data_IF_641480826705
#
_entry.id   IF_641480826705
#
_cell.length_a   1.000
_cell.length_b   1.000
_cell.length_c   1.000
_cell.angle_alpha   90.00
_cell.angle_beta   90.00
_cell.angle_gamma   90.00
#
_symmetry.space_group_name_H-M   'P 1'
#
loop_
_entity.id
_entity.type
_entity.pdbx_description
1 polymer ?
#
# COMPACT_ATOMS: atom_id res chain seq x y z
N UNK A 1 33.13 41.64 45.67
CA UNK A 1 32.10 40.70 45.77
C UNK A 1 31.21 40.99 44.66
N UNK A 2 30.94 42.18 43.69
CA UNK A 2 30.05 42.32 43.03
C UNK A 2 30.31 42.35 41.19
N UNK A 3 31.66 42.17 41.19
CA UNK A 3 32.62 41.76 39.62
C UNK A 3 32.36 40.79 39.82
N UNK A 4 31.88 39.46 40.66
CA UNK A 4 31.70 38.01 40.60
C UNK A 4 30.52 37.94 40.03
N UNK A 5 29.71 38.90 40.87
CA UNK A 5 27.97 38.73 40.35
C UNK A 5 27.78 38.65 38.75
N UNK A 6 28.42 39.84 38.04
CA UNK A 6 27.88 40.21 36.94
C UNK A 6 28.49 39.66 35.56
N UNK A 7 30.02 38.80 36.49
CA UNK A 7 30.56 37.80 35.42
C UNK A 7 29.84 36.65 35.52
N UNK A 8 29.23 35.95 36.04
CA UNK A 8 27.95 34.84 36.44
C UNK A 8 26.72 35.58 35.44
N UNK A 9 26.27 36.37 36.02
CA UNK A 9 25.02 37.12 35.32
C UNK A 9 25.05 36.50 33.27
N UNK A 10 26.33 37.57 33.55
CA UNK A 10 26.58 37.71 31.75
C UNK A 10 26.88 35.94 31.06
N UNK A 11 27.45 35.12 32.07
CA UNK A 11 27.68 33.44 31.41
C UNK A 11 26.49 33.21 31.41
N UNK A 12 25.76 33.37 32.23
CA UNK A 12 24.23 32.71 31.91
C UNK A 12 23.26 32.99 31.40
N UNK A 13 23.57 34.37 30.62
CA UNK A 13 22.96 35.26 29.77
C UNK A 13 23.20 34.39 28.16
N UNK A 14 24.53 34.06 28.14
CA UNK A 14 25.40 33.30 26.72
C UNK A 14 24.83 31.84 26.44
N UNK A 15 24.19 31.50 27.52
CA UNK A 15 23.78 29.47 27.14
C UNK A 15 21.99 29.25 26.86
N UNK A 16 21.49 30.41 26.35
CA UNK A 16 20.16 30.13 26.11
C UNK A 16 19.27 30.67 24.82
N UNK A 17 19.94 30.58 23.77
CA UNK A 17 18.48 30.44 23.34
C UNK A 17 18.90 28.84 22.46
N UNK A 18 19.71 28.14 21.96
CA UNK A 18 19.74 26.84 21.36
C UNK A 18 18.84 25.90 21.50
N UNK A 19 17.63 25.45 22.03
CA UNK A 19 16.81 25.06 22.50
C UNK A 19 15.54 25.30 21.90
N UNK A 20 15.24 26.47 21.66
CA UNK A 20 14.03 26.84 21.14
C UNK A 20 14.53 27.09 19.11
N UNK A 21 15.56 27.21 18.70
CA UNK A 21 15.78 27.09 17.48
C UNK A 21 15.98 25.22 16.56
N UNK A 22 16.80 24.62 17.37
CA UNK A 22 16.78 22.89 17.28
C UNK A 22 14.54 22.37 17.45
N UNK A 23 13.91 22.92 18.20
CA UNK A 23 12.98 22.61 18.20
C UNK A 23 11.65 22.86 17.29
N UNK A 24 12.34 24.01 16.60
CA UNK A 24 11.32 24.62 15.34
C UNK A 24 11.66 24.30 14.05
N UNK A 25 13.01 23.72 13.88
CA UNK A 25 14.19 22.94 13.10
C UNK A 25 13.42 21.01 12.91
N UNK A 26 13.34 21.17 13.99
CA UNK A 26 12.07 19.89 14.20
C UNK A 26 11.04 19.84 13.64
N UNK A 27 10.16 20.57 13.86
CA UNK A 27 9.17 21.19 13.85
C UNK A 27 8.88 21.00 12.14
N UNK A 28 9.77 21.76 11.43
CA UNK A 28 9.71 21.91 9.98
C UNK A 28 10.10 20.30 9.28
N UNK A 29 11.32 19.75 9.97
CA UNK A 29 11.28 18.70 9.20
C UNK A 29 10.09 17.69 9.20
N UNK A 30 9.48 17.60 10.38
CA UNK A 30 8.56 16.45 10.28
C UNK A 30 7.17 17.06 9.85
N UNK A 31 6.98 18.32 9.28
CA UNK A 31 5.91 18.92 8.40
C UNK A 31 6.41 18.61 6.91
N UNK A 32 7.91 18.45 6.53
CA UNK A 32 8.18 18.16 4.99
C UNK A 32 8.29 16.77 5.24
N UNK A 33 8.31 15.69 5.92
CA UNK A 33 8.56 14.31 5.97
C UNK A 33 7.01 13.91 6.20
N UNK A 34 5.91 14.44 6.58
CA UNK A 34 4.28 13.85 6.89
C UNK A 34 3.91 14.15 5.21
N UNK A 35 4.73 16.01 4.77
CA UNK A 35 4.19 16.46 3.28
C UNK A 35 4.54 15.30 2.26
N UNK A 36 6.02 14.51 2.50
CA UNK A 36 6.21 13.39 1.66
C UNK A 36 5.51 12.64 1.83
N UNK A 37 5.23 11.90 2.85
CA UNK A 37 4.38 10.52 3.53
C UNK A 37 2.92 10.71 2.79
N UNK A 38 2.35 11.88 2.99
CA UNK A 38 0.87 12.56 2.61
C UNK A 38 0.74 12.04 0.89
N UNK A 39 1.83 12.71 0.53
CA UNK A 39 2.00 12.23 -1.34
C UNK A 39 1.94 11.09 -2.02
N UNK A 40 2.28 10.30 -0.91
CA UNK A 40 2.33 8.93 -1.39
C UNK A 40 1.33 7.84 -1.10
N UNK A 41 0.54 8.50 0.10
CA UNK A 41 -0.65 7.99 1.06
C UNK A 41 -2.13 8.15 -0.28
N UNK A 42 -2.03 9.32 -1.16
CA UNK A 42 -3.00 9.36 -1.95
C UNK A 42 -3.29 8.70 -2.93
N UNK A 43 -2.22 8.28 -3.74
CA UNK A 43 -2.58 7.14 -5.06
C UNK A 43 -2.86 5.45 -3.92
N UNK A 44 -2.35 5.43 -2.64
CA UNK A 44 -2.51 4.16 -2.16
C UNK A 44 -4.26 3.99 -1.94
N UNK A 45 -4.63 5.18 -1.29
CA UNK A 45 -5.84 5.55 -0.77
C UNK A 45 -7.08 5.08 -2.09
N UNK A 46 -6.37 6.30 -3.04
CA UNK A 46 -6.94 6.06 -4.17
C UNK A 46 -7.60 4.90 -4.86
N UNK A 47 -6.30 4.02 -4.54
CA UNK A 47 -6.46 2.53 -5.14
C UNK A 47 -7.08 1.97 -4.15
N UNK A 48 -7.40 1.98 -2.74
CA UNK A 48 -8.20 0.83 -2.04
C UNK A 48 -9.81 1.65 -2.35
N UNK A 49 -9.73 2.83 -3.13
CA UNK A 49 -11.36 3.36 -3.75
C UNK A 49 -11.49 3.05 -4.64
N UNK A 50 -10.72 2.78 -5.58
CA UNK A 50 -10.86 2.27 -6.85
C UNK A 50 -11.15 0.17 -6.90
N UNK A 51 -10.68 -0.20 -5.60
CA UNK A 51 -10.77 -1.63 -5.36
C UNK A 51 -12.08 -1.50 -4.82
N UNK A 52 -12.84 -0.59 -4.20
CA UNK A 52 -14.45 -1.12 -3.69
C UNK A 52 -15.78 -0.84 -4.90
N UNK A 53 -15.18 -0.13 -5.74
CA UNK A 53 -16.34 -0.02 -7.12
C UNK A 53 -16.50 -1.02 -7.61
N UNK A 54 -16.22 -2.24 -7.78
CA UNK A 54 -16.68 -3.20 -8.69
C UNK A 54 -17.37 -3.71 -8.04
N UNK A 55 -17.57 -3.90 -6.33
CA UNK A 55 -18.57 -4.16 -5.85
C UNK A 55 -19.75 -2.78 -5.47
N UNK A 56 -19.50 -1.94 -5.88
CA UNK A 56 -20.74 -0.62 -5.99
C UNK A 56 -21.18 -0.61 -7.03
N UNK A 57 -20.67 -1.25 -7.80
CA UNK A 57 -21.20 -1.29 -9.75
C UNK A 57 -21.74 -2.51 -9.63
N UNK A 58 -21.27 -3.75 -8.82
CA UNK A 58 -22.35 -5.09 -9.04
C UNK A 58 -23.41 -5.00 -7.97
N UNK A 59 -23.82 -4.21 -6.97
CA UNK A 59 -24.95 -3.74 -6.46
C UNK A 59 -25.55 -3.23 -7.02
N UNK A 60 -25.15 -1.76 -7.95
CA UNK A 60 -25.89 -1.09 -8.23
C UNK A 60 -27.07 -1.79 -9.92
N UNK A 61 -25.87 -2.56 -10.47
CA UNK A 61 -26.50 -3.14 -11.46
C UNK A 61 -27.84 -4.20 -11.13
N UNK A 62 -27.50 -5.22 -10.39
CA UNK A 62 -28.50 -5.86 -9.66
C UNK A 62 -29.74 -5.50 -9.40
N UNK A 63 -29.05 -3.92 -8.68
CA UNK A 63 -30.58 -3.58 -8.05
C UNK A 63 -31.22 -2.91 -9.20
N UNK A 64 -31.09 -3.31 -10.50
CA UNK A 64 -31.99 -2.47 -11.89
C UNK A 64 -32.49 -4.17 -12.61
N UNK A 65 -31.66 -5.18 -12.10
CA UNK A 65 -31.97 -6.55 -12.90
C UNK A 65 -32.88 -7.25 -12.29
N UNK A 66 -34.55 -7.43 -11.95
CA UNK A 66 -35.07 -8.19 -11.60
C UNK A 66 -34.87 -9.66 -12.34
N UNK A 67 -34.40 -10.66 -11.96
CA UNK A 67 -34.41 -11.51 -12.96
C UNK A 67 -33.90 -12.82 -12.21
N UNK A 68 -34.83 -13.81 -12.26
CA UNK A 68 -34.11 -15.09 -11.63
C UNK A 68 -32.81 -15.49 -11.28
N UNK A 69 -31.51 -15.41 -12.02
CA UNK A 69 -30.36 -15.90 -12.15
C UNK A 69 -29.24 -14.48 -11.50
N UNK A 70 -30.10 -13.40 -11.05
CA UNK A 70 -29.28 -12.10 -10.78
C UNK A 70 -28.44 -12.47 -9.62
N UNK A 71 -28.87 -13.61 -8.84
CA UNK A 71 -28.00 -13.86 -7.35
C UNK A 71 -26.97 -14.49 -7.76
N UNK A 72 -26.87 -15.31 -8.94
CA UNK A 72 -25.46 -16.74 -9.19
C UNK A 72 -23.86 -15.27 -9.93
N UNK A 73 -24.45 -14.19 -11.19
CA UNK A 73 -23.88 -13.31 -11.34
C UNK A 73 -22.86 -12.54 -9.99
N UNK A 74 -23.55 -12.43 -8.97
CA UNK A 74 -23.26 -11.40 -8.00
C UNK A 74 -22.14 -12.85 -7.22
N UNK A 75 -22.62 -13.52 -6.45
CA UNK A 75 -21.78 -14.60 -5.93
C UNK A 75 -20.69 -14.79 -6.72
N UNK A 76 -20.37 -15.19 -8.17
CA UNK A 76 -19.43 -15.29 -9.24
C UNK A 76 -18.47 -14.18 -9.33
N UNK A 77 -19.51 -12.66 -9.00
CA UNK A 77 -18.58 -11.65 -8.86
C UNK A 77 -17.81 -11.13 -7.71
N UNK A 78 -18.64 -11.75 -6.57
CA UNK A 78 -18.01 -11.48 -5.22
C UNK A 78 -16.76 -12.78 -4.67
N UNK A 79 -16.88 -13.95 -5.72
CA UNK A 79 -15.77 -14.51 -5.24
C UNK A 79 -14.46 -14.76 -6.40
N UNK A 80 -15.06 -13.61 -7.12
CA UNK A 80 -13.82 -13.30 -8.46
C UNK A 80 -12.92 -12.36 -7.77
N UNK A 81 -13.69 -11.39 -7.29
CA UNK A 81 -13.42 -10.10 -6.29
C UNK A 81 -12.60 -10.64 -5.63
N UNK A 82 -12.79 -11.12 -4.33
CA UNK A 82 -12.44 -11.50 -3.08
C UNK A 82 -11.27 -12.51 -2.97
N UNK A 83 -10.87 -13.12 -4.40
CA UNK A 83 -10.07 -14.28 -5.09
C UNK A 83 -8.80 -13.44 -5.62
N UNK A 84 -8.98 -12.37 -5.87
CA UNK A 84 -8.35 -11.06 -6.43
C UNK A 84 -7.76 -10.13 -5.23
N UNK A 85 -8.72 -10.01 -4.53
CA UNK A 85 -8.22 -9.34 -3.10
C UNK A 85 -6.89 -10.20 -2.48
N UNK A 86 -7.51 -11.24 -2.21
CA UNK A 86 -6.72 -12.12 -1.47
C UNK A 86 -5.32 -12.52 -1.91
N UNK A 87 -5.49 -12.91 -3.89
CA UNK A 87 -4.09 -12.99 -4.83
C UNK A 87 -3.34 -11.67 -4.69
N UNK A 88 -3.87 -10.30 -5.03
CA UNK A 88 -3.41 -9.26 -5.02
C UNK A 88 -3.08 -8.35 -3.86
N UNK A 89 -3.58 -8.40 -2.69
CA UNK A 89 -3.51 -7.75 -1.91
C UNK A 89 -2.45 -8.45 -1.08
N UNK A 90 -2.84 -9.79 -0.84
CA UNK A 90 -1.78 -10.44 -0.02
C UNK A 90 -0.02 -10.48 -0.58
N UNK A 91 -0.14 -10.54 -1.71
CA UNK A 91 1.25 -10.47 -2.55
C UNK A 91 1.84 -9.31 -2.71
N UNK A 92 1.06 -8.09 -2.67
CA UNK A 92 1.45 -7.16 -2.68
C UNK A 92 1.89 -6.68 -1.28
N UNK A 93 1.53 -6.59 -0.53
CA UNK A 93 1.71 -6.82 1.02
C UNK A 93 3.25 -7.03 1.26
N UNK A 94 2.95 -8.34 1.22
CA UNK A 94 4.33 -9.43 1.27
C UNK A 94 5.13 -9.05 1.03
N UNK A 95 5.34 -8.26 -0.32
CA UNK A 95 6.90 -8.06 -1.46
C UNK A 95 6.67 -6.34 -0.69
N UNK A 96 6.25 -5.70 -0.52
CA UNK A 96 6.33 -4.56 -0.07
C UNK A 96 6.89 -4.57 1.39
N UNK A 97 6.87 -5.15 2.21
CA UNK A 97 7.12 -5.61 3.70
C UNK A 97 8.47 -6.48 3.72
N UNK A 98 8.88 -6.79 2.56
CA UNK A 98 10.06 -7.89 2.24
C UNK A 98 11.17 -6.30 1.90
N UNK A 99 10.29 -5.41 0.67
CA UNK A 99 11.40 -4.59 0.18
C UNK A 99 11.44 -3.32 1.54
N UNK A 100 10.44 -3.24 1.80
CA UNK A 100 10.90 -1.85 3.33
C UNK A 100 12.22 -2.88 3.80
N UNK A 101 12.47 -4.19 4.05
CA UNK A 101 13.08 -4.51 5.03
C UNK A 101 14.71 -4.69 4.34
N UNK A 102 14.62 -5.12 2.93
CA UNK A 102 16.23 -4.72 1.79
C UNK A 102 16.34 -3.69 1.84
N UNK A 103 15.61 -2.71 1.94
CA UNK A 103 15.78 -1.32 1.36
C UNK A 103 16.50 -0.70 2.78
N UNK A 104 15.53 -0.94 4.00
CA UNK A 104 16.58 -0.49 5.34
C UNK A 104 18.11 -1.46 5.52
N UNK A 105 18.15 -2.32 5.04
CA UNK A 105 19.41 -3.08 5.08
C UNK A 105 20.50 -2.48 3.98
N UNK A 106 19.87 -2.16 2.98
CA UNK A 106 20.92 -1.56 1.65
C UNK A 106 21.29 -0.30 2.06
N UNK A 107 20.47 0.76 2.82
CA UNK A 107 20.35 1.52 3.27
C UNK A 107 21.67 1.67 4.03
N UNK A 108 21.26 0.97 5.02
CA UNK A 108 22.28 0.65 6.62
C UNK A 108 23.93 0.27 6.20
N UNK A 109 24.04 -0.66 4.92
CA UNK A 109 25.09 -1.28 4.36
C UNK A 109 25.86 0.33 3.68
N UNK A 110 25.08 0.96 3.08
CA UNK A 110 25.80 1.73 2.31
C UNK A 110 25.53 1.30 0.88
N UNK A 111 24.57 0.46 0.27
CA UNK A 111 24.77 0.03 -0.79
C UNK A 111 23.30 -0.06 -1.76
N UNK A 112 23.35 2.01 -1.82
CA UNK A 112 21.93 2.32 -2.28
C UNK A 112 21.58 1.83 -3.72
N UNK A 113 22.89 1.75 -4.43
CA UNK A 113 23.20 1.26 -5.61
C UNK A 113 22.06 0.05 -6.04
N UNK A 114 22.40 -0.84 -5.33
CA UNK A 114 21.38 -1.97 -5.07
C UNK A 114 20.06 -2.08 -5.13
N UNK A 115 19.41 -0.82 -4.35
CA UNK A 115 18.03 -0.71 -4.47
C UNK A 115 17.25 -1.06 -5.52
N UNK A 116 18.00 -0.59 -6.73
CA UNK A 116 17.21 -0.55 -8.30
C UNK A 116 16.95 -2.06 -7.98
N UNK A 117 17.65 -3.03 -7.92
CA UNK A 117 17.71 -4.55 -8.53
C UNK A 117 16.49 -5.01 -7.39
N UNK A 118 16.27 -4.58 -6.17
CA UNK A 118 15.21 -5.24 -5.47
C UNK A 118 14.43 -4.75 -6.29
N UNK A 119 14.07 -3.48 -6.82
CA UNK A 119 12.95 -2.78 -6.94
C UNK A 119 12.86 -3.58 -8.68
N UNK A 120 13.44 -4.41 -9.46
CA UNK A 120 13.07 -5.09 -10.47
C UNK A 120 12.80 -6.50 -10.55
N UNK A 121 13.63 -6.97 -9.32
CA UNK A 121 12.93 -8.33 -8.62
C UNK A 121 11.89 -8.27 -8.42
N UNK A 122 11.49 -7.23 -7.60
CA UNK A 122 9.79 -7.14 -7.18
C UNK A 122 8.86 -7.09 -8.25
N UNK A 123 9.21 -6.56 -9.10
CA UNK A 123 8.48 -6.06 -10.71
C UNK A 123 8.05 -7.71 -10.96
N UNK A 124 9.47 -8.25 -11.43
CA UNK A 124 9.34 -9.80 -11.79
C UNK A 124 8.51 -10.84 -11.11
N UNK A 125 8.58 -10.53 -9.90
CA UNK A 125 7.73 -11.78 -8.86
C UNK A 125 6.15 -11.35 -9.14
N UNK A 126 6.26 -9.84 -9.04
CA UNK A 126 4.53 -9.61 -9.53
C UNK A 126 3.86 -9.78 -11.07
N UNK A 127 4.62 -9.90 -11.52
CA UNK A 127 4.94 -10.15 -13.33
C UNK A 127 4.52 -11.85 -13.56
N UNK A 128 5.42 -12.56 -12.48
CA UNK A 128 4.96 -14.38 -12.42
C UNK A 128 3.97 -14.79 -12.16
N UNK A 129 3.78 -13.63 -10.61
CA UNK A 129 2.40 -14.21 -10.05
C UNK A 129 1.31 -13.78 -11.02
N UNK A 130 1.21 -12.46 -11.23
CA UNK A 130 0.36 -11.87 -12.23
C UNK A 130 0.00 -12.92 -13.53
N UNK A 131 0.66 -13.44 -14.20
CA UNK A 131 0.77 -14.57 -15.24
C UNK A 131 0.28 -15.71 -14.73
N UNK A 132 0.22 -16.52 -13.48
CA UNK A 132 -0.20 -17.15 -12.99
C UNK A 132 -1.97 -17.60 -12.49
N UNK A 133 -1.95 -15.99 -11.94
CA UNK A 133 -3.12 -15.38 -11.86
C UNK A 133 -4.24 -15.49 -13.22
N UNK A 134 -3.35 -14.91 -14.44
CA UNK A 134 -3.83 -15.22 -15.56
C UNK A 134 -4.86 -16.76 -15.87
N UNK A 135 -3.68 -17.43 -16.09
CA UNK A 135 -3.20 -18.53 -16.81
C UNK A 135 -5.08 -19.62 -15.82
N UNK A 136 -4.94 -19.17 -14.35
CA UNK A 136 -5.75 -19.45 -13.52
C UNK A 136 -7.52 -18.87 -14.02
N UNK A 137 -7.27 -17.90 -13.84
CA UNK A 137 -8.26 -17.31 -14.58
C UNK A 137 -8.98 -18.02 -16.12
N UNK A 138 -7.81 -17.98 -16.62
CA UNK A 138 -8.05 -18.75 -18.44
C UNK A 138 -8.92 -19.86 -18.32
N UNK A 139 -8.71 -20.87 -17.34
CA UNK A 139 -8.94 -22.35 -16.64
C UNK A 139 -10.31 -21.81 -16.06
N UNK A 140 -10.48 -20.60 -15.37
CA UNK A 140 -11.90 -20.17 -14.67
C UNK A 140 -12.73 -21.25 -14.73
N UNK A 141 -13.13 -21.09 -16.13
CA UNK A 141 -14.45 -21.71 -17.00
C UNK A 141 -14.39 -23.69 -16.80
N UNK A 142 -13.18 -24.31 -16.87
CA UNK A 142 -13.02 -25.68 -16.23
C UNK A 142 -13.31 -25.95 -14.70
N UNK A 143 -12.98 -24.97 -14.00
CA UNK A 143 -12.74 -25.11 -12.57
C UNK A 143 -14.34 -24.56 -11.86
N UNK A 144 -14.69 -24.06 -12.49
CA UNK A 144 -16.39 -23.95 -12.29
C UNK A 144 -17.11 -25.08 -12.72
N UNK A 145 -16.80 -25.86 -13.43
CA UNK A 145 -17.47 -27.34 -13.81
C UNK A 145 -16.97 -27.95 -13.08
N UNK A 146 -15.66 -27.94 -13.09
CA UNK A 146 -15.78 -29.10 -11.66
C UNK A 146 -15.77 -29.02 -10.09
N UNK A 147 -16.57 -27.30 -9.45
CA UNK A 147 -16.86 -27.69 -8.34
C UNK A 147 -18.43 -27.68 -8.31
N UNK A 148 -18.95 -27.92 -9.51
CA UNK A 148 -20.49 -28.34 -9.57
C UNK A 148 -21.57 -27.31 -10.07
N UNK A 149 -21.24 -26.47 -10.58
CA UNK A 149 -21.87 -25.20 -11.04
C UNK A 149 -22.60 -25.35 -12.01
N UNK A 150 -23.61 -25.43 -12.04
CA UNK A 150 -24.32 -26.04 -13.84
C UNK A 150 -24.00 -24.95 -14.76
N UNK A 151 -23.88 -25.90 -16.04
CA UNK A 151 -23.14 -25.50 -17.63
C UNK A 151 -23.72 -24.14 -18.00
N UNK A 152 -25.19 -22.91 -17.75
CA UNK A 152 -25.60 -22.51 -17.95
C UNK A 152 -24.76 -21.07 -18.12
N UNK A 153 -23.78 -20.75 -17.12
CA UNK A 153 -23.01 -19.30 -16.69
C UNK A 153 -21.99 -19.97 -17.34
N UNK A 154 -21.59 -21.06 -18.10
CA UNK A 154 -20.28 -21.42 -18.90
C UNK A 154 -20.05 -20.78 -20.47
N UNK A 155 -21.49 -19.88 -21.15
CA UNK A 155 -21.00 -19.31 -22.08
C UNK A 155 -21.17 -17.70 -22.07
#
# INVERSE_FOLDING_TARGET
AELGQTMIRDSNKRRRPHSTSMARIRESLMFNELSGMTSLAVPVVATYLLEFLPGLVSIVLVGHLHSDKTEEYIDATALSVAFMNLCGLSIGIGLSTAMDTLCSQAYGAGETENMGVYLQTGVIVLAVFSICIGITFYNATNILLALGQPAEVSE
#
